data_IF_345119374215
#
_entry.id   IF_345119374215
#
_cell.length_a   1.000
_cell.length_b   1.000
_cell.length_c   1.000
_cell.angle_alpha   90.00
_cell.angle_beta   90.00
_cell.angle_gamma   90.00
#
_symmetry.space_group_name_H-M   'P 1'
#
loop_
_entity.id
_entity.type
_entity.pdbx_description
1 polymer ?
#
# COMPACT_ATOMS: atom_id res chain seq x y z
N UNK A 1 -23.87 -0.70 -7.88
CA UNK A 1 -24.13 1.33 -7.88
C UNK A 1 -23.37 1.26 -6.72
N UNK A 2 -22.61 2.67 -6.28
CA UNK A 2 -21.97 3.16 -5.58
C UNK A 2 -22.98 4.40 -4.61
N UNK A 3 -22.84 3.54 -3.79
CA UNK A 3 -23.95 4.57 -2.54
C UNK A 3 -22.77 5.45 -1.65
N UNK A 4 -23.16 6.85 -1.50
CA UNK A 4 -22.21 7.39 -0.65
C UNK A 4 -23.05 8.05 0.62
N UNK A 5 -23.00 7.64 1.95
CA UNK A 5 -23.12 8.28 3.04
C UNK A 5 -22.78 9.40 3.52
N UNK A 6 -23.03 10.31 4.34
CA UNK A 6 -22.54 11.55 4.35
C UNK A 6 -23.36 12.09 5.46
N UNK A 7 -22.38 12.23 6.69
CA UNK A 7 -22.49 12.42 8.03
C UNK A 7 -21.74 13.31 8.92
N UNK A 8 -22.43 14.22 9.58
CA UNK A 8 -21.09 15.10 10.69
C UNK A 8 -20.67 14.29 11.90
N UNK A 9 -21.36 13.42 12.38
CA UNK A 9 -21.42 11.85 13.48
C UNK A 9 -20.77 10.55 12.96
N UNK A 10 -19.80 10.08 13.27
CA UNK A 10 -19.28 9.28 12.93
C UNK A 10 -20.22 8.23 13.70
N UNK A 11 -21.35 8.21 14.81
CA UNK A 11 -21.90 7.80 15.52
C UNK A 11 -22.88 6.90 14.34
N UNK A 12 -23.37 7.82 13.41
CA UNK A 12 -24.59 7.59 12.30
C UNK A 12 -23.92 7.02 11.23
N UNK A 13 -23.16 7.33 10.51
CA UNK A 13 -22.57 6.56 9.62
C UNK A 13 -22.06 5.10 10.32
N UNK A 14 -21.53 4.52 11.30
CA UNK A 14 -21.46 3.67 12.22
C UNK A 14 -23.03 3.02 12.01
N UNK A 15 -24.16 3.28 12.80
CA UNK A 15 -25.29 2.52 12.85
C UNK A 15 -26.19 2.63 11.70
N UNK A 16 -25.64 3.35 10.50
CA UNK A 16 -26.43 2.41 8.82
C UNK A 16 -25.70 1.71 8.68
N UNK A 17 -23.90 1.84 8.64
CA UNK A 17 -23.48 0.39 8.05
C UNK A 17 -23.94 -0.55 8.71
N UNK A 18 -24.27 -0.49 9.94
CA UNK A 18 -24.58 -2.10 11.17
C UNK A 18 -26.04 -2.42 10.51
N UNK A 19 -26.81 -1.32 10.24
CA UNK A 19 -28.12 -1.87 9.98
C UNK A 19 -27.78 -2.34 8.31
N UNK A 20 -26.99 -2.01 7.32
CA UNK A 20 -26.58 -2.63 5.97
C UNK A 20 -26.15 -3.78 6.33
N UNK A 21 -25.14 -4.19 7.48
CA UNK A 21 -24.31 -5.64 7.74
C UNK A 21 -25.98 -6.95 8.16
N UNK A 22 -26.91 -5.89 8.87
CA UNK A 22 -27.99 -7.07 9.34
C UNK A 22 -28.82 -7.17 8.59
N UNK A 23 -29.03 -6.30 7.69
CA UNK A 23 -29.57 -6.74 6.28
C UNK A 23 -28.91 -8.02 5.28
N UNK A 24 -27.53 -7.70 4.86
CA UNK A 24 -27.10 -8.38 4.23
C UNK A 24 -26.82 -9.99 4.92
N UNK A 25 -27.06 -10.00 6.70
CA UNK A 25 -27.13 -11.36 6.83
C UNK A 25 -28.60 -12.18 6.49
N UNK A 26 -29.21 -11.36 6.58
CA UNK A 26 -30.81 -12.05 6.19
C UNK A 26 -31.35 -12.64 4.74
N UNK A 27 -30.49 -11.70 4.34
CA UNK A 27 -30.76 -11.72 2.83
C UNK A 27 -29.82 -13.03 1.78
N UNK A 28 -28.28 -12.99 2.21
CA UNK A 28 -27.43 -13.93 1.62
C UNK A 28 -28.09 -15.40 1.15
N UNK A 29 -28.52 -15.98 2.15
CA UNK A 29 -28.95 -17.31 2.17
C UNK A 29 -27.69 -18.13 2.67
N UNK A 30 -26.21 -17.55 2.62
CA UNK A 30 -25.37 -18.59 2.89
C UNK A 30 -24.70 -18.25 3.81
N UNK A 31 -25.08 -19.30 5.17
CA UNK A 31 -24.38 -18.48 6.82
C UNK A 31 -23.27 -18.90 7.04
N UNK A 32 -22.54 -18.98 6.15
CA UNK A 32 -20.89 -18.53 6.06
C UNK A 32 -19.95 -17.26 5.61
N UNK A 33 -21.06 -16.81 4.47
CA UNK A 33 -20.95 -15.44 3.66
C UNK A 33 -20.13 -14.49 4.78
N UNK A 34 -18.78 -14.08 4.27
CA UNK A 34 -18.21 -13.19 5.61
C UNK A 34 -18.20 -11.73 4.74
N UNK A 35 -18.57 -10.65 5.64
CA UNK A 35 -18.65 -9.52 4.61
C UNK A 35 -17.70 -8.62 4.66
N UNK A 36 -17.07 -8.01 3.89
CA UNK A 36 -16.05 -7.38 3.86
C UNK A 36 -16.26 -5.85 3.97
N UNK A 37 -15.24 -5.41 5.03
CA UNK A 37 -15.69 -4.09 5.29
C UNK A 37 -14.23 -3.50 5.52
N UNK A 38 -13.91 -2.09 4.37
CA UNK A 38 -12.91 -1.54 4.37
C UNK A 38 -12.68 -0.63 5.28
N UNK A 39 -11.91 -0.41 5.93
CA UNK A 39 -11.78 0.36 7.31
C UNK A 39 -10.34 1.20 7.02
N UNK A 40 -10.09 2.57 7.45
CA UNK A 40 -9.41 3.95 7.53
C UNK A 40 -8.09 3.31 8.26
N UNK A 41 -8.31 3.06 9.16
CA UNK A 41 -7.38 2.83 10.81
C UNK A 41 -7.45 1.39 11.39
N UNK A 42 -6.61 1.21 12.29
CA UNK A 42 -6.92 0.16 13.59
C UNK A 42 -7.78 0.59 14.38
N UNK A 43 -8.13 2.04 14.91
CA UNK A 43 -8.57 2.65 16.23
C UNK A 43 -9.88 2.66 15.00
N UNK A 44 -10.81 2.82 13.88
CA UNK A 44 -12.09 2.63 13.34
C UNK A 44 -12.18 0.56 13.45
N UNK A 45 -11.09 0.28 12.84
CA UNK A 45 -11.44 -1.18 13.03
C UNK A 45 -12.16 -2.09 14.40
N UNK A 46 -11.14 -1.07 15.81
CA UNK A 46 -11.38 -1.81 16.71
C UNK A 46 -12.68 -1.59 17.33
N UNK A 47 -13.17 -0.11 17.12
CA UNK A 47 -14.34 0.58 17.51
C UNK A 47 -15.65 0.22 16.88
N UNK A 48 -15.33 -0.21 15.39
CA UNK A 48 -16.81 -1.34 14.77
C UNK A 48 -16.96 -2.36 15.61
N UNK A 49 -15.72 -2.94 15.63
CA UNK A 49 -15.66 -4.42 16.27
C UNK A 49 -16.59 -4.71 17.58
N UNK A 50 -16.39 -3.47 18.72
CA UNK A 50 -17.15 -3.36 19.82
C UNK A 50 -18.62 -2.65 19.40
N UNK A 51 -18.42 -1.87 18.44
CA UNK A 51 -19.71 -1.24 17.71
C UNK A 51 -20.96 -2.78 17.46
N UNK A 52 -20.17 -3.66 16.39
CA UNK A 52 -20.78 -4.95 16.09
C UNK A 52 -21.59 -5.88 17.31
N UNK A 53 -20.14 -6.03 18.40
CA UNK A 53 -20.53 -7.06 19.84
C UNK A 53 -21.08 -6.33 20.65
N UNK A 54 -21.63 -4.62 20.87
CA UNK A 54 -22.91 -3.65 21.37
C UNK A 54 -23.94 -4.60 20.97
N UNK A 55 -24.41 -4.30 19.74
CA UNK A 55 -25.71 -4.50 18.97
C UNK A 55 -26.01 -5.95 18.33
N UNK A 56 -25.04 -6.75 18.33
CA UNK A 56 -25.16 -8.14 18.08
C UNK A 56 -24.86 -9.49 18.86
N UNK A 57 -24.29 -8.94 19.97
CA UNK A 57 -24.17 -9.87 20.96
C UNK A 57 -22.79 -10.22 21.15
N UNK A 58 -22.31 -10.65 19.65
CA UNK A 58 -21.31 -10.46 18.79
C UNK A 58 -20.36 -10.02 17.85
N UNK A 59 -19.14 -9.75 17.71
CA UNK A 59 -18.73 -9.69 16.14
C UNK A 59 -17.73 -10.52 15.49
N UNK A 60 -18.46 -11.64 14.53
CA UNK A 60 -17.79 -12.56 14.50
C UNK A 60 -17.94 -12.74 12.32
N UNK A 61 -16.97 -13.50 12.00
CA UNK A 61 -17.49 -13.73 10.49
C UNK A 61 -17.42 -12.50 9.44
N UNK A 62 -17.16 -11.16 10.23
CA UNK A 62 -16.42 -10.06 9.31
C UNK A 62 -15.20 -9.73 9.11
N UNK A 63 -14.87 -9.35 7.56
CA UNK A 63 -13.37 -9.28 7.01
C UNK A 63 -13.23 -7.67 7.07
N UNK A 64 -12.89 -6.81 8.13
CA UNK A 64 -12.59 -5.92 8.69
C UNK A 64 -10.59 -5.18 8.24
N UNK A 65 -10.86 -5.31 6.79
CA UNK A 65 -9.70 -4.72 5.94
C UNK A 65 -8.76 -3.72 5.89
N UNK A 66 -8.00 -3.22 5.18
CA UNK A 66 -7.59 -1.92 4.33
C UNK A 66 -7.90 -1.55 3.54
N UNK A 67 -8.16 -0.34 2.75
CA UNK A 67 -8.55 -0.34 1.18
C UNK A 67 -6.72 -0.75 0.05
N UNK A 68 -6.03 -0.52 0.56
CA UNK A 68 -4.80 -1.40 -0.34
C UNK A 68 -4.86 -2.77 -0.27
N UNK A 69 -5.27 -3.74 0.76
CA UNK A 69 -5.30 -4.83 0.97
C UNK A 69 -6.63 -5.74 0.03
N UNK A 70 -7.63 -4.68 0.35
CA UNK A 70 -9.05 -4.92 -0.64
C UNK A 70 -8.73 -5.00 -1.84
N UNK A 71 -7.78 -3.85 -2.70
CA UNK A 71 -7.69 -3.63 -3.57
C UNK A 71 -7.16 -4.29 -4.01
N UNK A 72 -5.90 -5.23 -3.61
CA UNK A 72 -4.71 -6.39 -4.29
C UNK A 72 -5.71 -7.70 -4.38
N UNK A 73 -6.80 -7.60 -3.55
CA UNK A 73 -7.42 -9.19 -3.31
C UNK A 73 -8.46 -8.98 -4.40
N UNK A 74 -9.29 -7.48 -5.39
CA UNK A 74 -9.87 -7.55 -5.98
C UNK A 74 -9.59 -7.66 -7.37
N UNK A 75 -8.35 -7.31 -7.57
CA UNK A 75 -7.16 -7.20 -8.92
C UNK A 75 -6.75 -9.05 -9.22
N UNK A 76 -6.43 -9.51 -7.85
CA UNK A 76 -6.51 -11.00 -8.09
C UNK A 76 -7.86 -11.66 -8.55
N UNK A 77 -8.77 -11.13 -8.49
CA UNK A 77 -10.11 -12.04 -8.75
C UNK A 77 -9.99 -11.36 -10.79
N UNK A 78 -9.83 -10.30 -10.79
CA UNK A 78 -9.44 -10.30 -12.92
C UNK A 78 -8.14 -10.59 -13.42
N UNK A 79 -7.36 -11.11 -12.77
CA UNK A 79 -5.76 -10.33 -13.15
C UNK A 79 -4.87 -12.06 -12.91
N UNK A 80 -4.74 -12.45 -13.19
CA UNK A 80 -3.59 -13.82 -12.45
C UNK A 80 -2.59 -12.58 -11.89
N UNK A 81 -2.11 -12.37 -10.74
CA UNK A 81 -1.46 -12.04 -9.96
C UNK A 81 -0.52 -12.66 -8.95
N UNK A 82 0.14 -12.72 -8.10
CA UNK A 82 0.69 -13.39 -6.88
C UNK A 82 -0.44 -12.98 -5.65
N UNK A 83 -0.82 -14.15 -4.84
CA UNK A 83 -1.09 -13.65 -3.73
C UNK A 83 -0.85 -12.54 -2.48
N UNK A 84 0.35 -12.17 -2.47
CA UNK A 84 1.29 -10.92 -2.01
C UNK A 84 2.19 -10.07 -3.23
N UNK A 85 1.46 -8.53 -2.69
CA UNK A 85 2.29 -8.01 -3.88
C UNK A 85 3.71 -7.73 -3.70
N UNK A 86 4.53 -8.20 -4.73
CA UNK A 86 5.90 -8.54 -4.82
C UNK A 86 6.47 -6.97 -4.22
N UNK A 87 5.69 -6.01 -4.58
CA UNK A 87 6.14 -4.84 -4.24
C UNK A 87 5.68 -3.91 -2.50
N UNK A 88 5.38 -5.23 -1.85
CA UNK A 88 4.78 -5.32 -0.77
C UNK A 88 6.46 -4.30 0.04
N UNK A 89 6.12 -3.68 1.07
CA UNK A 89 7.37 -2.95 1.80
C UNK A 89 8.38 -3.80 2.37
N UNK A 90 7.75 -5.15 3.00
CA UNK A 90 8.39 -5.91 4.05
C UNK A 90 9.46 -6.96 2.92
N UNK A 91 8.84 -7.06 1.88
CA UNK A 91 8.93 -7.59 0.74
C UNK A 91 10.54 -6.72 -0.35
N UNK A 92 10.03 -5.56 -0.50
CA UNK A 92 11.12 -4.82 -1.14
C UNK A 92 12.31 -3.97 0.04
N UNK A 93 11.92 -4.09 0.99
CA UNK A 93 13.41 -4.14 1.93
C UNK A 93 14.38 -4.81 1.63
N UNK A 94 13.79 -6.34 1.36
CA UNK A 94 15.14 -6.95 1.13
C UNK A 94 15.64 -6.95 0.09
N UNK A 95 15.13 -6.80 -0.95
CA UNK A 95 15.40 -6.40 -2.32
C UNK A 95 16.45 -5.18 -2.77
N UNK A 96 15.71 -4.24 -2.08
CA UNK A 96 16.51 -3.52 -2.03
C UNK A 96 17.86 -3.26 -0.87
N UNK A 97 17.93 -3.89 -0.24
CA UNK A 97 19.06 -4.71 0.67
C UNK A 97 20.36 -5.26 0.09
N UNK A 98 19.57 -6.17 -0.62
CA UNK A 98 21.04 -7.15 -2.07
C UNK A 98 21.44 -5.76 -2.97
N UNK A 99 20.46 -5.09 -3.64
CA UNK A 99 20.83 -4.20 -4.31
C UNK A 99 21.76 -3.12 -4.24
N UNK A 100 21.44 -2.56 -2.49
CA UNK A 100 22.56 -1.60 -2.11
C UNK A 100 23.77 -2.31 -1.86
N UNK A 101 23.57 -3.56 -1.30
CA UNK A 101 24.91 -4.16 -1.15
C UNK A 101 26.12 -4.45 -2.21
N UNK A 102 25.19 -4.94 -3.44
CA UNK A 102 25.95 -4.93 -5.18
C UNK A 102 26.57 -3.63 -5.34
N UNK A 103 25.66 -2.38 -5.41
CA UNK A 103 26.22 -1.23 -5.16
C UNK A 103 27.20 -0.95 -4.67
N UNK A 104 28.11 -1.69 -3.63
CA UNK A 104 29.02 -1.17 -3.33
C UNK A 104 30.30 -2.26 -4.00
N UNK A 105 30.06 -2.92 -4.80
CA UNK A 105 31.13 -3.57 -5.92
C UNK A 105 31.46 -2.92 -6.80
N UNK A 106 29.93 -2.39 -7.74
CA UNK A 106 29.93 -1.79 -8.87
C UNK A 106 29.33 -0.55 -8.76
N UNK A 107 29.50 0.40 -7.77
CA UNK A 107 28.50 1.72 -7.83
C UNK A 107 28.56 2.53 -9.23
N UNK A 108 27.00 2.65 -9.53
CA UNK A 108 26.68 3.56 -10.50
C UNK A 108 27.33 4.91 -10.75
N UNK A 109 27.66 5.38 -11.74
CA UNK A 109 27.95 6.67 -11.94
C UNK A 109 26.83 7.45 -11.85
N UNK A 110 27.14 8.87 -10.65
CA UNK A 110 26.06 9.36 -10.55
C UNK A 110 25.75 9.93 -9.42
N UNK A 111 26.16 9.88 -7.83
CA UNK A 111 26.11 9.55 -6.44
C UNK A 111 27.20 9.04 -5.67
N UNK A 112 28.00 10.39 -5.40
CA UNK A 112 29.19 10.62 -4.37
C UNK A 112 28.64 10.17 -3.29
N UNK A 113 27.88 10.45 -2.69
CA UNK A 113 27.06 10.77 -1.26
C UNK A 113 26.47 9.22 -1.03
N UNK A 114 25.73 8.96 -1.66
CA UNK A 114 25.29 7.58 -1.69
C UNK A 114 26.34 5.92 -1.30
N UNK A 115 27.05 6.50 -2.38
CA UNK A 115 28.70 6.02 -2.28
C UNK A 115 29.45 5.63 -1.17
N UNK A 116 29.73 6.83 -0.41
CA UNK A 116 30.35 7.07 0.69
C UNK A 116 29.89 6.76 2.50
N UNK A 117 28.37 7.12 1.80
CA UNK A 117 27.55 6.30 3.03
C UNK A 117 27.52 4.85 3.09
N UNK A 118 27.28 3.96 2.04
CA UNK A 118 27.27 2.69 1.45
C UNK A 118 28.92 2.36 2.02
N UNK A 119 29.93 2.80 1.82
CA UNK A 119 31.01 2.40 1.80
C UNK A 119 31.20 2.58 3.42
N UNK A 120 30.84 3.53 4.21
CA UNK A 120 30.98 3.69 5.94
C UNK A 120 29.74 2.45 6.28
N UNK A 121 28.68 2.32 5.69
CA UNK A 121 27.86 1.44 6.57
C UNK A 121 28.01 0.06 6.62
N UNK A 122 27.38 -0.36 7.93
CA UNK A 122 27.14 -1.53 8.35
C UNK A 122 26.17 -2.56 7.82
N UNK A 123 25.77 -3.63 8.22
CA UNK A 123 24.32 -4.27 7.65
C UNK A 123 22.97 -3.88 8.24
N UNK A 124 23.30 -3.17 9.31
CA UNK A 124 21.99 -2.16 9.89
C UNK A 124 21.56 -1.04 9.52
N UNK A 125 22.81 -0.10 9.07
CA UNK A 125 22.49 0.96 8.72
C UNK A 125 22.04 0.75 6.97
N UNK A 126 22.58 -0.44 6.38
CA UNK A 126 22.20 -0.78 4.75
C UNK A 126 20.92 -0.93 4.80
N UNK A 127 20.12 -1.95 6.04
CA UNK A 127 18.72 -2.11 6.70
C UNK A 127 17.82 -1.27 6.53
N UNK A 128 18.29 0.03 7.52
CA UNK A 128 17.31 1.27 7.48
C UNK A 128 16.89 1.89 6.09
N UNK A 129 18.40 2.24 5.43
CA UNK A 129 18.37 2.92 3.93
C UNK A 129 17.47 1.87 3.21
N UNK A 130 17.87 1.02 2.79
CA UNK A 130 16.48 0.15 2.32
C UNK A 130 14.97 -0.18 2.69
N UNK A 131 14.89 -0.03 4.24
CA UNK A 131 13.67 -0.18 4.92
C UNK A 131 13.05 1.41 3.97
N UNK A 132 13.61 2.74 4.17
CA UNK A 132 13.36 4.19 3.47
C UNK A 132 13.21 3.87 2.43
N UNK A 133 13.86 3.33 1.40
CA UNK A 133 13.62 3.41 -0.03
C UNK A 133 12.26 2.34 -0.32
N UNK A 134 12.18 1.47 0.10
CA UNK A 134 10.86 0.83 0.19
C UNK A 134 9.45 1.53 0.42
N UNK A 135 9.60 2.28 1.26
CA UNK A 135 8.59 3.06 2.31
C UNK A 135 8.31 3.96 0.96
N UNK A 136 9.33 4.56 -0.04
CA UNK A 136 9.58 5.77 -0.59
C UNK A 136 8.58 4.65 -1.95
N UNK A 137 8.97 4.21 -2.41
CA UNK A 137 8.57 3.39 -3.33
C UNK A 137 6.84 2.43 -3.24
N UNK A 138 6.60 2.36 -2.24
CA UNK A 138 4.90 1.99 -1.78
C UNK A 138 4.65 3.59 -1.83
N UNK A 139 4.74 4.22 -1.30
CA UNK A 139 4.16 5.97 -2.00
C UNK A 139 3.73 5.81 -3.32
N UNK A 140 5.33 5.47 -3.87
CA UNK A 140 5.08 5.99 -5.55
C UNK A 140 3.89 5.38 -6.20
N UNK A 141 4.02 3.53 -6.02
CA UNK A 141 3.15 2.69 -6.34
C UNK A 141 2.08 3.05 -6.15
N UNK A 142 1.13 4.01 -5.64
CA UNK A 142 0.14 4.63 -5.04
C UNK A 142 -0.28 6.02 -5.42
N UNK A 143 0.55 6.80 -5.60
CA UNK A 143 0.31 8.21 -6.11
C UNK A 143 1.17 8.73 -7.36
N UNK A 144 2.75 7.89 -7.34
CA UNK A 144 2.98 8.61 -8.81
C UNK A 144 3.53 7.41 -9.14
N UNK A 145 2.41 6.28 -9.71
CA UNK A 145 2.84 5.66 -10.63
C UNK A 145 3.54 5.92 -12.15
N UNK A 146 3.49 6.89 -12.33
CA UNK A 146 3.84 7.71 -13.48
C UNK A 146 5.59 7.44 -13.14
N UNK A 147 5.61 8.30 -12.32
CA UNK A 147 7.55 7.88 -11.86
C UNK A 147 8.30 7.11 -12.02
N UNK A 148 7.49 5.60 -12.01
CA UNK A 148 7.79 4.19 -11.59
C UNK A 148 8.30 3.94 -12.91
N UNK A 149 7.31 4.05 -14.18
CA UNK A 149 6.93 4.36 -15.31
C UNK A 149 8.11 4.59 -15.95
N UNK A 150 8.45 6.09 -15.93
CA UNK A 150 9.85 7.15 -16.58
C UNK A 150 10.76 6.24 -16.14
N UNK A 151 11.10 5.38 -14.66
CA UNK A 151 12.09 5.70 -14.38
C UNK A 151 12.48 4.16 -14.86
N UNK A 152 11.58 3.20 -15.31
CA UNK A 152 11.60 2.01 -15.75
C UNK A 152 12.09 2.29 -17.17
N UNK A 153 11.43 3.21 -18.17
CA UNK A 153 11.99 3.60 -19.21
C UNK A 153 13.29 4.07 -19.22
N UNK A 154 14.39 4.68 -17.97
CA UNK A 154 15.68 5.00 -18.11
C UNK A 154 15.49 6.51 -18.01
N UNK A 155 14.24 7.16 -18.34
CA UNK A 155 14.25 8.49 -17.72
C UNK A 155 14.47 9.19 -16.37
N UNK A 156 14.41 10.05 -16.51
CA UNK A 156 15.03 10.69 -14.95
C UNK A 156 13.49 11.75 -14.92
N UNK A 157 12.66 12.02 -13.00
CA UNK A 157 11.61 12.60 -12.57
C UNK A 157 12.23 14.12 -12.31
N UNK A 158 13.58 14.30 -12.20
CA UNK A 158 14.07 15.60 -11.78
C UNK A 158 14.76 16.28 -13.20
N UNK A 159 13.97 16.12 -14.50
CA UNK A 159 14.38 16.48 -15.63
C UNK A 159 13.79 17.75 -15.57
N UNK A 160 12.43 17.79 -14.97
CA UNK A 160 11.25 18.74 -15.04
C UNK A 160 11.19 19.73 -13.44
N UNK A 161 12.13 20.42 -13.87
CA UNK A 161 11.77 21.63 -13.28
C UNK A 161 11.14 23.31 -14.42
N UNK A 162 10.75 22.41 -15.36
CA UNK A 162 10.23 23.37 -16.25
C UNK A 162 8.93 22.65 -17.04
N UNK A 163 7.73 22.36 -16.35
CA UNK A 163 6.46 22.21 -16.67
C UNK A 163 6.45 20.97 -17.81
N UNK A 164 7.20 20.27 -18.39
CA UNK A 164 7.29 19.19 -19.45
C UNK A 164 7.76 18.39 -19.27
N UNK A 165 7.33 17.18 -19.36
CA UNK A 165 7.72 15.85 -19.07
C UNK A 165 9.26 15.24 -20.34
N UNK A 166 10.17 16.02 -20.27
CA UNK A 166 11.10 15.78 -21.17
C UNK A 166 12.07 14.79 -20.74
N UNK A 167 12.56 14.52 -22.42
CA UNK A 167 12.92 12.77 -22.58
C UNK A 167 14.41 12.94 -22.42
N UNK A 168 15.08 13.83 -21.91
CA UNK A 168 16.64 13.75 -21.83
C UNK A 168 16.94 14.33 -19.97
N UNK A 169 16.09 13.38 -19.20
CA UNK A 169 16.83 13.23 -17.83
C UNK A 169 17.67 11.93 -18.10
N UNK A 170 19.11 12.21 -16.78
CA UNK A 170 20.51 11.84 -16.70
C UNK A 170 20.07 9.92 -16.88
N UNK A 171 20.31 9.73 -17.93
CA UNK A 171 20.11 8.22 -18.17
C UNK A 171 20.70 7.10 -16.85
N UNK A 172 20.12 6.10 -16.60
CA UNK A 172 21.06 5.36 -15.66
C UNK A 172 21.79 4.46 -16.86
N UNK A 173 23.12 4.28 -16.69
CA UNK A 173 23.89 3.20 -17.51
C UNK A 173 23.17 2.18 -18.01
#
# INVERSE_FOLDING_TARGET
>A
MLELFYSNRQETLSQALLEDVAAFALNDGNPFASQTIIVPSAAVRRRLELDMAARFGICANVDLCYLAQWLWAQIGGVLPVPEHSPFAPDRLVWRCFRLLGAMTEAAPEGSSRLRAYLDAADDSMRYELARRIATVFDHYLTYRPEWLQHWQAGGSILASASGALDANGPRLP
#
